data_IF_518409368123
#
_entry.id   IF_518409368123
#
_cell.length_a   1.000
_cell.length_b   1.000
_cell.length_c   1.000
_cell.angle_alpha   90.00
_cell.angle_beta   90.00
_cell.angle_gamma   90.00
#
_symmetry.space_group_name_H-M   'P 1'
#
loop_
_entity.id
_entity.type
_entity.pdbx_description
1 polymer ?
#
# COMPACT_ATOMS: atom_id res chain seq x y z
N UNK A 1 8.87 -2.77 29.78
CA UNK A 1 8.14 -1.64 29.13
C UNK A 1 9.21 -1.18 27.94
N UNK A 2 9.03 -1.70 26.96
CA UNK A 2 10.33 -1.21 25.64
C UNK A 2 9.15 0.15 25.31
N UNK A 3 9.19 1.02 25.74
CA UNK A 3 9.14 2.33 24.80
C UNK A 3 9.53 2.55 23.90
N UNK A 4 8.44 2.56 22.53
CA UNK A 4 8.84 2.82 21.21
C UNK A 4 8.79 4.36 21.27
N UNK A 5 10.14 5.18 21.41
CA UNK A 5 10.05 6.29 20.93
C UNK A 5 9.76 6.50 19.63
N UNK A 6 8.33 7.20 19.43
CA UNK A 6 8.46 7.20 17.65
C UNK A 6 9.39 7.91 17.42
N UNK A 7 10.32 7.68 16.47
CA UNK A 7 11.62 7.91 15.24
C UNK A 7 10.97 9.01 14.87
N UNK A 8 11.85 10.39 15.99
CA UNK A 8 11.04 11.78 15.45
C UNK A 8 12.14 12.59 14.31
N UNK A 9 11.61 12.42 13.43
CA UNK A 9 11.94 12.55 12.07
C UNK A 9 12.27 11.66 10.97
N UNK A 10 12.41 12.07 9.37
CA UNK A 10 11.97 11.30 8.52
C UNK A 10 13.22 10.10 8.12
N UNK A 11 12.55 8.79 8.08
CA UNK A 11 13.81 7.73 7.78
C UNK A 11 14.19 7.24 6.30
N UNK A 12 15.23 7.85 6.00
CA UNK A 12 16.01 7.55 4.54
C UNK A 12 16.27 6.31 4.25
N UNK A 13 15.48 5.80 3.37
CA UNK A 13 15.91 4.04 2.83
C UNK A 13 16.96 4.15 1.78
N UNK A 14 18.32 4.03 1.60
CA UNK A 14 18.99 3.54 0.66
C UNK A 14 18.99 2.39 -0.13
N UNK A 15 19.08 2.25 -1.55
CA UNK A 15 18.95 0.99 -2.23
C UNK A 15 19.93 1.39 -3.71
N UNK A 16 21.26 0.49 -3.47
CA UNK A 16 21.93 0.53 -4.10
C UNK A 16 21.68 -0.36 -5.48
N UNK A 17 21.22 0.49 -6.69
CA UNK A 17 20.89 -0.45 -7.85
C UNK A 17 21.94 -0.60 -8.99
N UNK A 18 21.86 -0.91 -10.07
CA UNK A 18 23.22 -1.24 -11.25
C UNK A 18 23.09 0.13 -12.02
N UNK A 19 22.20 1.07 -11.98
CA UNK A 19 21.83 2.20 -12.87
C UNK A 19 21.83 3.41 -12.04
N UNK A 20 21.75 3.01 -10.98
CA UNK A 20 21.83 4.31 -9.85
C UNK A 20 21.71 3.64 -8.37
N UNK A 21 21.43 4.76 -7.53
CA UNK A 21 21.62 5.26 -6.47
C UNK A 21 19.80 5.40 -5.82
N UNK A 22 19.07 4.59 -5.30
CA UNK A 22 17.85 4.87 -5.39
C UNK A 22 18.01 5.43 -3.52
N UNK A 23 17.11 6.79 -3.44
CA UNK A 23 16.62 7.07 -2.13
C UNK A 23 15.43 7.33 -1.29
N UNK A 24 15.00 6.81 -0.32
CA UNK A 24 13.39 6.75 -0.20
C UNK A 24 13.49 7.11 1.14
N UNK A 25 12.55 8.47 1.14
CA UNK A 25 12.05 9.32 2.90
C UNK A 25 11.06 8.66 2.98
N UNK A 26 10.75 8.17 4.18
CA UNK A 26 9.60 7.94 4.84
C UNK A 26 9.04 8.62 6.17
N UNK A 27 8.85 9.89 5.69
CA UNK A 27 8.22 10.42 6.46
C UNK A 27 7.13 10.49 7.79
N UNK A 28 6.87 9.54 7.58
CA UNK A 28 5.53 8.88 8.78
C UNK A 28 4.90 7.57 8.26
N UNK A 29 5.27 6.26 9.44
CA UNK A 29 4.11 5.12 8.97
C UNK A 29 4.60 4.38 10.69
N UNK A 30 3.20 3.40 10.70
CA UNK A 30 3.06 2.40 11.69
C UNK A 30 3.78 1.49 11.63
N UNK A 31 3.69 1.18 10.52
CA UNK A 31 4.85 -0.20 9.55
C UNK A 31 5.90 0.12 9.50
N UNK A 32 6.93 -0.60 9.98
CA UNK A 32 8.50 -0.67 9.36
C UNK A 32 8.19 -0.86 7.92
N UNK A 33 9.09 0.21 6.92
CA UNK A 33 9.45 0.43 5.77
C UNK A 33 9.33 -0.89 5.27
N UNK A 34 10.37 -1.96 5.28
CA UNK A 34 10.82 -2.90 4.72
C UNK A 34 9.67 -4.12 4.86
N UNK A 35 8.41 -3.94 6.15
CA UNK A 35 8.06 -4.98 5.90
C UNK A 35 6.77 -4.52 5.11
N UNK A 36 6.84 -3.20 4.44
CA UNK A 36 5.46 -2.81 2.94
C UNK A 36 5.99 -3.17 2.06
N UNK A 37 7.49 -2.91 1.74
CA UNK A 37 7.50 -2.88 0.08
C UNK A 37 8.81 -3.13 0.47
N UNK A 38 9.34 -3.51 -1.21
CA UNK A 38 10.91 -3.77 -1.53
C UNK A 38 11.48 -3.09 -2.80
N UNK A 39 12.51 -2.85 -3.45
CA UNK A 39 12.80 -2.89 -4.74
C UNK A 39 13.01 -3.68 -5.46
N UNK A 40 12.67 -3.71 -6.57
CA UNK A 40 13.15 -4.75 -7.63
C UNK A 40 13.94 -3.87 -9.02
N UNK A 41 15.24 -4.32 -9.64
CA UNK A 41 15.16 -3.27 -10.66
C UNK A 41 14.85 -4.97 -11.89
N UNK A 42 14.76 -3.56 -13.04
CA UNK A 42 14.08 -3.52 -14.15
C UNK A 42 14.72 -3.68 -15.25
N UNK A 43 14.63 -4.82 -16.27
CA UNK A 43 15.64 -4.58 -17.40
C UNK A 43 14.74 -3.47 -18.55
N UNK A 44 14.01 -3.21 -18.12
CA UNK A 44 13.31 -2.22 -19.27
C UNK A 44 14.27 -0.48 -18.90
N UNK A 45 14.36 -0.24 -20.59
CA UNK A 45 15.33 1.08 -20.76
C UNK A 45 14.95 2.24 -20.13
N UNK A 46 13.37 2.60 -20.11
CA UNK A 46 12.91 3.44 -19.66
C UNK A 46 12.45 3.72 -17.90
N UNK A 47 12.34 2.46 -17.42
CA UNK A 47 12.35 2.03 -16.06
C UNK A 47 13.19 1.48 -15.29
N UNK A 48 14.07 1.52 -14.35
CA UNK A 48 15.47 1.43 -13.83
C UNK A 48 14.81 0.30 -12.77
N UNK A 49 13.82 0.55 -12.19
CA UNK A 49 13.38 -0.13 -10.97
C UNK A 49 12.00 0.08 -10.93
N UNK A 50 11.10 -0.83 -9.55
CA UNK A 50 9.90 -0.54 -9.36
C UNK A 50 9.56 -1.43 -7.66
N UNK A 51 8.86 -0.28 -7.11
CA UNK A 51 8.32 -0.36 -5.70
C UNK A 51 7.73 -2.01 -5.69
N UNK A 52 7.63 -3.11 -5.09
CA UNK A 52 7.43 -4.23 -4.90
C UNK A 52 6.40 -4.55 -3.41
N UNK A 53 5.41 -4.83 -3.49
CA UNK A 53 4.38 -4.66 -2.13
C UNK A 53 4.48 -6.17 -1.47
N UNK A 54 5.19 -5.79 -0.38
CA UNK A 54 5.04 -6.96 0.51
C UNK A 54 3.73 -7.64 1.41
N UNK A 55 3.03 -6.06 1.34
CA UNK A 55 0.87 -6.85 2.00
C UNK A 55 0.47 -6.79 0.98
N UNK A 56 0.31 -7.01 -0.67
CA UNK A 56 -0.62 -7.04 -1.29
C UNK A 56 -0.81 -8.25 -2.00
N UNK A 57 0.07 -9.27 -1.81
CA UNK A 57 0.14 -10.57 -2.44
C UNK A 57 0.07 -10.63 -3.58
N UNK A 58 0.62 -9.99 -4.36
CA UNK A 58 0.64 -9.67 -6.15
C UNK A 58 1.64 -10.32 -7.05
N UNK A 59 2.77 -10.17 -6.40
CA UNK A 59 4.15 -10.28 -7.05
C UNK A 59 5.16 -11.22 -5.91
N UNK A 60 4.88 -10.86 -4.74
CA UNK A 60 5.30 -11.46 -3.11
C UNK A 60 4.49 -12.27 -2.61
N UNK A 61 4.08 -13.51 -2.13
CA UNK A 61 3.18 -14.26 -1.15
C UNK A 61 3.49 -12.93 0.06
N UNK A 62 2.00 -13.10 0.33
CA UNK A 62 1.62 -12.25 1.73
C UNK A 62 0.64 -12.61 3.09
N UNK A 63 0.99 -12.54 4.26
CA UNK A 63 0.39 -13.56 4.95
C UNK A 63 -1.21 -12.81 4.86
N UNK A 64 -2.40 -13.43 4.82
CA UNK A 64 -3.51 -12.76 4.45
C UNK A 64 -3.81 -11.93 5.91
N UNK A 65 -3.42 -12.58 7.17
CA UNK A 65 -3.64 -11.78 8.12
C UNK A 65 -2.86 -9.92 8.11
N UNK A 66 -1.56 -9.64 7.59
CA UNK A 66 -0.87 -8.45 7.02
C UNK A 66 -1.57 -8.32 5.90
N UNK A 67 -2.09 -8.77 5.30
CA UNK A 67 -2.78 -7.66 4.10
C UNK A 67 -4.23 -7.21 4.70
N UNK A 68 -5.12 -7.66 5.82
CA UNK A 68 -5.86 -7.72 6.22
C UNK A 68 -5.63 -6.49 7.45
N UNK A 69 -4.57 -6.25 7.59
CA UNK A 69 -3.67 -4.98 8.68
C UNK A 69 -3.75 -4.01 7.91
N UNK A 70 -3.22 -3.87 6.73
CA UNK A 70 -2.66 -2.72 5.76
C UNK A 70 -4.03 -2.36 4.88
N UNK A 71 -4.75 -2.92 4.83
CA UNK A 71 -6.08 -2.57 4.19
C UNK A 71 -7.16 -2.00 5.66
N UNK A 72 -6.77 -2.56 6.75
CA UNK A 72 -7.80 -1.76 7.67
C UNK A 72 -7.00 -0.47 7.82
N UNK A 73 -5.62 -0.40 7.80
CA UNK A 73 -4.85 0.63 8.15
C UNK A 73 -5.20 1.85 7.30
N UNK A 74 -5.35 1.25 5.70
CA UNK A 74 -5.78 2.32 4.95
C UNK A 74 -6.88 2.83 5.08
N UNK A 75 -7.72 2.22 5.19
CA UNK A 75 -9.33 2.28 5.74
C UNK A 75 -9.43 3.55 6.42
N UNK A 76 -8.95 3.00 7.97
CA UNK A 76 -8.99 3.92 8.97
C UNK A 76 -8.49 5.48 8.63
N UNK A 77 -7.36 5.50 7.75
CA UNK A 77 -7.09 7.29 7.06
C UNK A 77 -8.00 8.20 6.37
N UNK A 78 -9.37 7.34 5.78
CA UNK A 78 -10.61 7.50 5.27
C UNK A 78 -11.22 8.37 6.14
N UNK A 79 -11.65 9.63 6.26
CA UNK A 79 -12.44 10.30 7.28
C UNK A 79 -13.96 9.60 7.97
N UNK A 80 -13.89 9.17 9.07
CA UNK A 80 -15.26 8.67 9.11
C UNK A 80 -16.79 9.26 8.61
N UNK A 81 -16.19 10.89 8.96
CA UNK A 81 -17.42 11.83 8.84
C UNK A 81 -17.42 12.30 7.25
N UNK A 82 -17.09 11.86 6.37
CA UNK A 82 -17.05 11.69 4.65
C UNK A 82 -18.41 11.15 4.50
N UNK A 83 -18.95 12.32 3.49
CA UNK A 83 -20.08 12.33 3.03
C UNK A 83 -20.22 10.93 1.88
N UNK A 84 -21.56 9.82 2.38
CA UNK A 84 -21.64 9.42 1.19
C UNK A 84 -22.68 9.25 0.11
N UNK A 85 -22.80 8.47 -0.57
CA UNK A 85 -22.11 7.26 -0.93
C UNK A 85 -20.28 7.10 -1.49
N UNK A 86 -19.72 6.25 -0.87
CA UNK A 86 -18.26 6.52 -0.82
C UNK A 86 -18.18 5.60 -2.13
N UNK A 87 -17.58 5.70 -3.47
CA UNK A 87 -16.98 4.40 -4.62
C UNK A 87 -15.48 4.43 -4.50
N UNK A 88 -15.17 2.98 -4.18
CA UNK A 88 -14.04 2.66 -3.91
C UNK A 88 -13.50 2.39 -5.31
N UNK A 89 -12.58 2.46 -6.01
CA UNK A 89 -12.32 2.21 -7.46
C UNK A 89 -10.33 1.68 -7.36
N UNK A 90 -10.80 0.19 -7.61
CA UNK A 90 -9.04 -0.57 -7.75
C UNK A 90 -9.10 -0.67 -9.19
N UNK A 91 -7.64 0.54 -9.55
CA UNK A 91 -7.15 0.43 -10.57
C UNK A 91 -6.50 -0.68 -11.33
N UNK A 92 -6.49 -1.44 -12.13
CA UNK A 92 -6.23 -3.00 -13.08
C UNK A 92 -5.00 -2.52 -12.79
N UNK A 93 -3.92 -3.43 -13.24
CA UNK A 93 -4.31 -4.94 -12.73
C UNK A 93 -4.44 -4.75 -11.09
N UNK A 94 -3.31 -3.80 -10.25
CA UNK A 94 -2.26 -4.55 -9.46
C UNK A 94 -3.18 -3.69 -8.20
N UNK A 95 -3.97 -2.80 -8.67
CA UNK A 95 -4.75 -2.31 -7.41
C UNK A 95 -6.23 -2.59 -6.95
N UNK A 96 -6.73 -4.08 -7.97
CA UNK A 96 -8.11 -4.24 -7.91
C UNK A 96 -8.28 -5.29 -6.77
N UNK A 97 -7.32 -5.95 -5.74
CA UNK A 97 -7.36 -6.88 -4.54
C UNK A 97 -7.25 -5.60 -3.60
N UNK A 98 -6.31 -4.81 -3.80
CA UNK A 98 -5.80 -3.54 -2.63
C UNK A 98 -7.38 -2.52 -2.50
N UNK A 99 -8.13 -2.56 -3.70
CA UNK A 99 -9.25 -1.45 -3.39
C UNK A 99 -10.71 -2.96 -2.84
N UNK A 100 -10.84 -4.09 -3.38
CA UNK A 100 -11.45 -4.66 -2.48
C UNK A 100 -11.39 -4.89 -1.25
N UNK A 101 -9.94 -5.07 -0.93
CA UNK A 101 -9.38 -5.07 0.74
C UNK A 101 -9.75 -3.73 1.54
N UNK A 102 -10.16 -2.88 1.00
CA UNK A 102 -10.34 -1.49 1.38
C UNK A 102 -11.52 -1.23 1.47
N UNK A 103 -12.46 -1.85 0.27
CA UNK A 103 -14.19 -1.74 0.45
C UNK A 103 -14.34 -2.39 1.36
N UNK A 104 -13.99 -3.53 1.90
CA UNK A 104 -14.55 -4.87 2.62
C UNK A 104 -14.09 -3.85 4.12
N UNK A 105 -13.00 -3.21 4.46
CA UNK A 105 -12.73 -2.88 5.56
C UNK A 105 -13.52 -1.63 6.10
N UNK A 106 -13.80 -0.80 4.97
CA UNK A 106 -14.85 0.56 5.14
C UNK A 106 -16.45 -0.11 5.30
N UNK A 107 -16.75 -1.47 4.90
CA UNK A 107 -17.97 -1.58 5.26
C UNK A 107 -18.14 -2.34 6.55
N UNK A 108 -17.14 -2.70 7.30
CA UNK A 108 -17.29 -3.09 8.34
C UNK A 108 -17.73 -1.61 9.30
N UNK A 109 -18.04 -0.28 9.12
CA UNK A 109 -18.18 0.60 9.71
C UNK A 109 -18.86 1.76 9.19
N UNK A 110 -19.18 1.12 8.03
CA UNK A 110 -20.39 1.92 7.09
C UNK A 110 -21.02 0.80 5.71
N UNK A 111 -22.28 1.49 5.45
CA UNK A 111 -22.81 0.72 4.89
C UNK A 111 -23.30 1.17 3.31
N UNK A 112 -22.53 1.98 3.17
CA UNK A 112 -23.20 3.10 1.49
C UNK A 112 -21.51 2.91 0.72
N UNK A 113 -21.03 2.15 1.03
CA UNK A 113 -19.18 2.48 0.02
C UNK A 113 -19.69 1.18 -1.09
N UNK A 114 -19.45 1.63 -2.65
CA UNK A 114 -19.55 0.86 -3.45
C UNK A 114 -18.37 0.28 -3.95
N UNK A 115 -18.33 -0.50 -4.65
CA UNK A 115 -17.20 -1.33 -4.99
C UNK A 115 -16.47 -1.20 -6.59
N UNK A 116 -15.89 -0.97 -7.71
CA UNK A 116 -15.62 -1.67 -8.76
C UNK A 116 -14.48 -1.21 -8.52
N UNK A 117 -14.15 -1.72 -10.29
CA UNK A 117 -12.38 -1.93 -10.76
C UNK A 117 -12.54 -1.73 -11.79
N UNK A 118 -11.31 -1.27 -12.88
CA UNK A 118 -11.30 -0.87 -13.47
C UNK A 118 -10.66 -1.72 -14.56
N UNK A 119 -10.99 -1.97 -15.99
CA UNK A 119 -9.79 -3.54 -16.63
C UNK A 119 -9.16 -2.51 -17.27
N UNK A 120 -8.20 -3.21 -18.08
CA UNK A 120 -7.04 -2.75 -18.66
C UNK A 120 -6.87 -2.34 -20.19
N UNK A 121 -8.84 -3.11 -20.82
CA UNK A 121 -8.67 -3.25 -21.86
C UNK A 121 -10.01 -2.90 -22.06
N UNK A 122 -10.83 -1.85 -23.14
CA UNK A 122 -12.17 -1.66 -23.28
C UNK A 122 -12.70 -3.00 -23.77
#
# INVERSE_FOLDING_TARGET
MNSTNPMTGPKVLHANLKRGRLEVEVNASTFAAQALFDFAERRNPKRAFLFVSRVLGRHIPARPSLMAQSFNALAGKIPADLPGPVLVIGMAETAVGLGAGVHRALSQTRNDCVYLYSSRHP
#
